data_IF_757292813509
#
_entry.id   IF_757292813509
#
_cell.length_a   1.000
_cell.length_b   1.000
_cell.length_c   1.000
_cell.angle_alpha   90.00
_cell.angle_beta   90.00
_cell.angle_gamma   90.00
#
_symmetry.space_group_name_H-M   'P 1'
#
loop_
_entity.id
_entity.type
_entity.pdbx_description
1 polymer ?
#
# COMPACT_ATOMS: atom_id res chain seq x y z
N UNK A 1 15.42 -87.02 -5.02
CA UNK A 1 16.12 -85.83 -4.04
C UNK A 1 15.44 -84.76 -4.25
N UNK A 2 15.44 -84.08 -3.07
CA UNK A 2 14.94 -82.47 -2.93
C UNK A 2 16.01 -82.02 -3.53
N UNK A 3 15.73 -80.39 -2.77
CA UNK A 3 14.37 -79.38 -3.02
C UNK A 3 14.81 -78.80 -4.61
N UNK A 4 13.74 -77.13 -4.99
CA UNK A 4 12.49 -77.01 -4.34
C UNK A 4 12.87 -75.54 -3.58
N UNK A 5 12.19 -74.48 -4.93
CA UNK A 5 11.91 -72.79 -4.22
C UNK A 5 10.73 -72.58 -5.85
N UNK A 6 9.74 -72.02 -4.92
CA UNK A 6 8.89 -71.19 -5.17
C UNK A 6 9.12 -69.87 -4.09
N UNK A 7 7.98 -68.65 -4.23
CA UNK A 7 7.37 -68.67 -4.59
C UNK A 7 7.41 -66.61 -5.39
N UNK A 8 6.29 -65.83 -5.88
CA UNK A 8 5.49 -65.17 -5.65
C UNK A 8 5.79 -63.52 -6.83
N UNK A 9 4.76 -63.64 -7.80
CA UNK A 9 4.54 -62.29 -8.38
C UNK A 9 3.96 -61.34 -7.94
N UNK A 10 3.94 -60.04 -8.88
CA UNK A 10 3.33 -59.12 -8.30
C UNK A 10 2.95 -58.02 -9.27
N UNK A 11 1.62 -57.28 -9.73
CA UNK A 11 1.05 -56.34 -10.07
C UNK A 11 1.94 -55.67 -11.02
N UNK A 12 2.18 -54.81 -11.69
CA UNK A 12 2.60 -53.82 -12.03
C UNK A 12 1.39 -52.70 -12.82
N UNK A 13 0.74 -51.99 -11.49
CA UNK A 13 -0.14 -51.03 -11.74
C UNK A 13 0.79 -49.73 -12.50
N UNK A 14 0.60 -49.19 -13.62
CA UNK A 14 1.12 -47.82 -13.77
C UNK A 14 1.24 -46.38 -12.86
N UNK A 15 1.40 -46.88 -12.81
CA UNK A 15 1.59 -45.25 -11.07
C UNK A 15 2.33 -44.50 -12.11
N UNK A 16 1.41 -43.17 -12.45
CA UNK A 16 1.22 -41.89 -12.98
C UNK A 16 2.41 -40.94 -11.97
N UNK A 17 3.88 -41.28 -12.01
CA UNK A 17 4.38 -40.25 -10.73
C UNK A 17 4.85 -38.75 -11.42
N UNK A 18 3.81 -38.50 -11.47
CA UNK A 18 4.20 -36.90 -11.99
C UNK A 18 4.37 -36.15 -11.21
N UNK A 19 5.92 -35.63 -10.79
CA UNK A 19 6.06 -34.32 -10.20
C UNK A 19 5.59 -33.37 -10.08
N UNK A 20 4.32 -32.79 -10.06
CA UNK A 20 3.74 -31.38 -10.02
C UNK A 20 4.47 -31.15 -8.48
N UNK A 21 5.21 -29.99 -8.56
CA UNK A 21 5.86 -29.22 -7.62
C UNK A 21 4.50 -28.25 -7.53
N UNK A 22 3.75 -28.31 -7.52
CA UNK A 22 2.81 -27.77 -7.17
C UNK A 22 2.70 -25.91 -7.20
N UNK A 23 2.62 -25.56 -8.25
CA UNK A 23 3.05 -23.83 -8.82
C UNK A 23 1.66 -23.47 -8.26
N UNK A 24 1.26 -22.67 -6.86
CA UNK A 24 0.36 -22.59 -6.50
C UNK A 24 -0.58 -21.78 -7.48
N UNK A 25 -1.51 -22.46 -7.97
CA UNK A 25 -2.99 -21.88 -8.89
C UNK A 25 -2.96 -20.97 -8.20
N UNK A 26 -4.03 -19.40 -8.95
CA UNK A 26 -4.51 -18.25 -8.36
C UNK A 26 -5.92 -19.07 -8.70
N UNK A 27 -6.67 -17.92 -7.76
CA UNK A 27 -7.93 -18.78 -7.86
C UNK A 27 -9.11 -18.66 -8.72
N UNK A 28 -8.53 -17.69 -9.71
CA UNK A 28 -9.49 -18.27 -10.94
C UNK A 28 -9.16 -19.20 -12.02
N UNK A 29 -7.59 -19.31 -12.05
CA UNK A 29 -7.34 -21.18 -12.54
C UNK A 29 -7.51 -22.46 -11.73
N UNK A 30 -7.66 -21.84 -10.14
CA UNK A 30 -8.10 -23.54 -9.48
C UNK A 30 -9.66 -23.43 -9.96
N UNK A 31 -10.25 -22.30 -9.64
CA UNK A 31 -11.74 -22.45 -10.18
C UNK A 31 -11.94 -22.89 -11.58
N UNK A 32 -11.14 -22.82 -12.56
CA UNK A 32 -11.23 -23.38 -13.81
C UNK A 32 -10.75 -24.49 -13.58
N UNK A 33 -10.12 -25.13 -13.11
CA UNK A 33 -10.20 -26.76 -12.83
C UNK A 33 -11.29 -26.80 -12.22
N UNK A 34 -11.65 -27.06 -11.08
CA UNK A 34 -13.15 -27.50 -10.27
C UNK A 34 -13.86 -27.38 -11.14
N UNK A 35 -14.30 -26.35 -12.21
CA UNK A 35 -14.93 -26.83 -12.90
C UNK A 35 -15.56 -27.70 -13.82
N UNK A 36 -14.23 -28.26 -14.34
CA UNK A 36 -14.16 -29.60 -15.18
C UNK A 36 -14.40 -30.83 -13.96
N UNK A 37 -14.50 -31.00 -12.85
CA UNK A 37 -14.76 -32.14 -11.56
C UNK A 37 -16.48 -31.59 -11.43
N UNK A 38 -16.91 -33.00 -11.17
CA UNK A 38 -18.26 -32.72 -11.13
C UNK A 38 -18.72 -32.77 -9.84
N UNK A 39 -18.09 -33.05 -8.68
CA UNK A 39 -18.66 -32.80 -7.27
C UNK A 39 -17.81 -31.50 -7.11
N UNK A 40 -16.57 -31.03 -7.11
CA UNK A 40 -16.53 -29.72 -6.82
C UNK A 40 -17.02 -28.79 -7.67
N UNK A 41 -17.21 -28.39 -9.13
CA UNK A 41 -18.48 -27.59 -9.40
C UNK A 41 -19.57 -27.77 -8.86
N UNK A 42 -19.92 -28.87 -8.67
CA UNK A 42 -21.34 -28.64 -7.69
C UNK A 42 -21.21 -28.04 -6.21
N UNK A 43 -20.09 -28.74 -5.22
CA UNK A 43 -20.15 -28.03 -4.15
C UNK A 43 -19.42 -26.50 -4.38
N UNK A 44 -18.86 -25.88 -5.09
CA UNK A 44 -18.77 -24.77 -5.37
C UNK A 44 -19.99 -23.91 -5.54
N UNK A 45 -21.11 -24.13 -6.86
CA UNK A 45 -22.65 -23.75 -6.58
C UNK A 45 -23.30 -23.92 -5.44
N UNK A 46 -23.18 -24.74 -4.94
CA UNK A 46 -23.87 -24.40 -3.87
C UNK A 46 -23.12 -23.31 -2.95
N UNK A 47 -21.70 -23.45 -2.51
CA UNK A 47 -20.78 -22.06 -1.71
C UNK A 47 -21.59 -21.06 -2.80
N UNK A 48 -21.96 -20.78 -3.83
CA UNK A 48 -22.16 -19.21 -4.49
C UNK A 48 -23.35 -19.19 -3.88
N UNK A 49 -24.41 -20.16 -4.01
CA UNK A 49 -25.58 -19.33 -3.83
C UNK A 49 -25.28 -19.34 -2.12
N UNK A 50 -24.95 -20.24 -1.06
CA UNK A 50 -25.08 -19.58 0.20
C UNK A 50 -24.25 -18.30 0.29
N UNK A 51 -23.31 -17.95 -0.49
CA UNK A 51 -22.85 -16.89 -0.41
C UNK A 51 -23.58 -15.43 -0.41
N UNK A 52 -24.40 -15.80 -1.36
CA UNK A 52 -25.54 -14.63 -1.38
C UNK A 52 -26.79 -15.03 -0.99
N UNK A 53 -27.11 -16.22 -0.15
CA UNK A 53 -28.47 -16.24 0.70
C UNK A 53 -27.31 -14.84 2.41
N UNK A 54 -26.38 -15.28 2.81
CA UNK A 54 -25.76 -14.72 3.68
C UNK A 54 -26.18 -12.79 3.60
N UNK A 55 -26.30 -12.18 2.73
CA UNK A 55 -27.00 -10.78 2.20
C UNK A 55 -28.47 -10.68 2.66
N UNK A 56 -29.36 -11.62 2.71
CA UNK A 56 -30.88 -11.85 3.10
C UNK A 56 -30.90 -12.78 4.28
N UNK A 57 -30.70 -12.85 5.31
CA UNK A 57 -30.75 -14.26 6.51
C UNK A 57 -31.81 -14.37 7.16
N UNK A 58 -33.10 -13.72 6.09
CA UNK A 58 -33.93 -14.31 6.61
C UNK A 58 -34.99 -15.14 5.98
N UNK A 59 -34.31 -15.68 4.71
CA UNK A 59 -34.90 -16.83 3.73
C UNK A 59 -34.49 -17.95 3.58
N UNK A 60 -33.49 -18.17 4.70
CA UNK A 60 -32.58 -19.77 4.43
C UNK A 60 -33.45 -20.93 5.35
N UNK A 61 -34.40 -21.54 4.55
CA UNK A 61 -34.98 -23.08 5.39
C UNK A 61 -33.06 -23.75 6.00
N UNK A 62 -33.76 -24.49 6.74
CA UNK A 62 -33.08 -25.52 7.81
C UNK A 62 -32.06 -26.45 6.49
N UNK A 63 -32.71 -26.83 5.49
CA UNK A 63 -31.92 -28.03 4.83
C UNK A 63 -30.93 -27.26 3.73
N UNK A 64 -31.46 -25.67 3.76
CA UNK A 64 -30.44 -25.06 2.65
C UNK A 64 -29.85 -24.68 3.76
N UNK A 65 -29.60 -24.52 5.04
CA UNK A 65 -28.22 -24.05 5.53
C UNK A 65 -27.48 -25.49 5.99
N UNK A 66 -28.01 -26.59 6.23
CA UNK A 66 -27.62 -27.86 6.23
C UNK A 66 -26.50 -28.53 4.67
N UNK A 67 -27.47 -27.93 3.78
CA UNK A 67 -25.98 -27.90 2.61
C UNK A 67 -25.20 -26.92 2.11
N UNK A 68 -25.17 -25.82 3.03
CA UNK A 68 -24.11 -25.17 2.88
C UNK A 68 -23.15 -25.33 3.59
N UNK A 69 -23.65 -25.94 4.96
CA UNK A 69 -22.13 -26.29 5.98
C UNK A 69 -21.73 -27.58 5.03
N UNK A 70 -22.25 -28.48 4.30
CA UNK A 70 -21.85 -29.67 3.68
C UNK A 70 -21.08 -29.38 2.26
N UNK A 71 -21.21 -28.53 1.87
CA UNK A 71 -20.64 -27.78 0.84
C UNK A 71 -18.86 -27.23 1.54
N UNK A 72 -19.35 -26.17 2.65
CA UNK A 72 -18.03 -26.30 3.34
C UNK A 72 -17.08 -27.21 4.17
N UNK A 73 -17.66 -27.93 4.30
CA UNK A 73 -16.78 -29.37 4.70
C UNK A 73 -16.06 -30.26 3.33
N UNK A 74 -16.85 -30.03 2.06
CA UNK A 74 -16.43 -30.87 1.05
C UNK A 74 -15.64 -30.18 0.11
N UNK A 75 -15.70 -28.82 0.34
CA UNK A 75 -14.19 -28.17 -0.52
C UNK A 75 -13.24 -28.47 0.01
N UNK A 76 -12.94 -28.60 1.50
CA UNK A 76 -11.94 -29.10 2.14
C UNK A 76 -10.47 -29.84 1.08
N UNK A 77 -11.50 -30.94 0.73
CA UNK A 77 -10.22 -31.21 0.19
C UNK A 77 -10.08 -31.32 -1.51
N UNK A 78 -10.25 -30.28 -1.75
CA UNK A 78 -10.80 -29.58 -3.00
C UNK A 78 -8.82 -28.77 -3.23
N UNK A 79 -8.86 -28.72 -4.22
CA UNK A 79 -6.95 -27.62 -4.44
C UNK A 79 -7.60 -26.46 -4.61
N UNK A 80 -8.79 -25.88 -4.72
CA UNK A 80 -9.35 -24.57 -4.62
C UNK A 80 -9.51 -23.71 -3.37
N UNK A 81 -9.62 -24.41 -2.68
CA UNK A 81 -9.45 -24.26 -0.60
C UNK A 81 -7.98 -23.55 -0.71
N UNK A 82 -7.32 -24.02 -1.45
CA UNK A 82 -6.30 -23.70 -1.02
C UNK A 82 -5.29 -22.81 -1.97
N UNK A 83 -6.14 -21.89 -2.67
CA UNK A 83 -5.65 -20.85 -3.84
C UNK A 83 -5.29 -19.70 -3.56
N UNK A 84 -4.67 -18.86 -3.71
CA UNK A 84 -4.31 -17.36 -3.16
C UNK A 84 -4.19 -16.70 -4.66
N UNK A 85 -4.44 -15.10 -4.67
CA UNK A 85 -4.54 -14.09 -5.25
C UNK A 85 -2.81 -13.38 -5.54
N UNK A 86 -3.08 -12.79 -6.29
CA UNK A 86 -2.08 -11.97 -6.62
C UNK A 86 -1.98 -10.40 -6.63
N UNK A 87 -1.96 -9.55 -5.40
CA UNK A 87 -2.01 -8.07 -5.72
C UNK A 87 -1.29 -7.61 -7.01
N UNK A 88 -2.03 -6.94 -7.76
CA UNK A 88 -1.75 -5.83 -8.73
C UNK A 88 -2.47 -6.72 -10.13
N UNK A 89 -3.34 -7.76 -9.47
CA UNK A 89 -3.56 -8.92 -11.11
C UNK A 89 -4.48 -8.15 -11.81
N UNK A 90 -4.89 -8.89 -13.10
CA UNK A 90 -5.52 -7.28 -13.99
C UNK A 90 -7.39 -8.19 -13.52
N UNK A 91 -7.44 -9.19 -12.65
CA UNK A 91 -9.00 -9.74 -12.56
C UNK A 91 -8.92 -9.90 -10.66
N UNK A 92 -8.68 -8.47 -10.18
CA UNK A 92 -8.25 -9.16 -8.71
C UNK A 92 -9.33 -9.32 -8.31
N UNK A 93 -9.95 -8.50 -8.17
CA UNK A 93 -11.40 -8.39 -7.48
C UNK A 93 -12.50 -10.20 -7.73
N UNK A 94 -12.32 -10.01 -8.84
CA UNK A 94 -13.15 -11.51 -9.25
C UNK A 94 -12.20 -13.05 -8.48
N UNK A 95 -10.90 -12.87 -8.41
CA UNK A 95 -10.10 -13.56 -7.70
C UNK A 95 -10.51 -13.55 -6.48
N UNK A 96 -10.53 -12.60 -5.85
CA UNK A 96 -10.62 -12.47 -4.18
C UNK A 96 -11.96 -12.60 -3.87
N UNK A 97 -13.11 -12.61 -5.07
CA UNK A 97 -14.31 -13.11 -4.99
C UNK A 97 -14.66 -14.68 -4.74
N UNK A 98 -13.74 -15.22 -5.54
CA UNK A 98 -13.54 -16.63 -5.95
C UNK A 98 -13.11 -17.53 -4.18
N UNK A 99 -12.18 -16.51 -3.86
CA UNK A 99 -11.20 -16.97 -2.61
C UNK A 99 -12.64 -17.17 -1.23
N UNK A 100 -13.37 -15.69 -1.08
CA UNK A 100 -14.13 -15.29 0.11
C UNK A 100 -15.24 -16.22 -0.06
N UNK A 101 -16.14 -17.24 -1.45
CA UNK A 101 -16.80 -18.08 -1.73
C UNK A 101 -16.13 -19.41 -1.10
N UNK A 102 -14.94 -19.77 -1.36
CA UNK A 102 -14.80 -20.70 -0.33
C UNK A 102 -14.12 -20.89 0.51
N UNK A 103 -14.09 -19.78 1.37
CA UNK A 103 -13.25 -19.29 2.76
C UNK A 103 -14.37 -18.71 3.15
N UNK A 104 -15.86 -19.00 3.17
CA UNK A 104 -16.75 -18.68 3.50
C UNK A 104 -17.08 -18.65 5.59
N UNK A 105 -16.64 -19.83 5.78
CA UNK A 105 -16.49 -20.18 6.93
C UNK A 105 -15.27 -19.45 7.85
N UNK A 106 -14.21 -18.69 7.62
CA UNK A 106 -13.45 -18.35 8.31
C UNK A 106 -14.20 -16.57 8.53
N UNK A 107 -15.36 -16.69 8.74
CA UNK A 107 -15.89 -15.00 8.56
C UNK A 107 -16.65 -15.38 10.37
N UNK A 108 -16.56 -16.63 10.75
CA UNK A 108 -17.32 -16.98 11.96
C UNK A 108 -16.51 -15.95 13.20
N UNK A 109 -15.37 -15.82 13.04
CA UNK A 109 -14.16 -15.12 13.94
C UNK A 109 -14.11 -13.75 13.59
N UNK A 110 -15.14 -13.12 14.42
CA UNK A 110 -15.55 -11.77 14.21
C UNK A 110 -14.24 -10.68 13.72
N UNK A 111 -13.50 -10.96 14.36
CA UNK A 111 -12.29 -9.67 14.23
C UNK A 111 -11.10 -10.72 13.89
N UNK A 112 -10.79 -11.96 13.45
CA UNK A 112 -8.89 -12.33 13.09
C UNK A 112 -9.52 -13.43 11.84
N UNK A 113 -8.89 -12.52 10.60
CA UNK A 113 -8.74 -13.27 9.80
C UNK A 113 -7.73 -13.95 9.54
N UNK A 114 -7.89 -15.02 10.11
CA UNK A 114 -6.43 -15.99 10.31
C UNK A 114 -5.84 -16.73 8.77
N UNK A 115 -6.01 -16.21 7.42
CA UNK A 115 -5.43 -16.48 6.18
C UNK A 115 -5.36 -15.33 5.38
N UNK A 116 -4.31 -14.08 4.95
CA UNK A 116 -4.16 -13.63 3.92
C UNK A 116 -4.92 -14.22 2.83
N UNK A 117 -5.91 -13.46 1.52
CA UNK A 117 -6.13 -14.36 0.45
C UNK A 117 -4.92 -13.84 -0.52
N UNK A 118 -4.05 -13.12 -0.51
CA UNK A 118 -2.89 -13.19 -1.34
C UNK A 118 -1.82 -14.35 -1.30
N UNK A 119 -0.90 -14.10 -1.82
CA UNK A 119 0.57 -15.23 -2.29
C UNK A 119 1.25 -14.13 -1.09
N UNK A 120 2.37 -14.56 -0.49
CA UNK A 120 3.61 -14.10 0.56
C UNK A 120 4.16 -13.54 -1.05
N UNK A 121 4.83 -11.78 -0.20
CA UNK A 121 5.41 -11.69 -1.27
C UNK A 121 6.85 -11.78 -0.87
N UNK A 122 7.00 -12.58 -0.07
CA UNK A 122 9.15 -13.30 0.21
C UNK A 122 9.50 -14.01 -1.23
N UNK A 123 8.08 -15.07 -2.09
CA UNK A 123 8.27 -15.65 -3.60
C UNK A 123 8.54 -14.63 -4.52
N UNK A 124 9.13 -13.67 -4.04
CA UNK A 124 9.36 -12.58 -5.13
C UNK A 124 10.62 -12.51 -4.68
N UNK A 125 11.89 -13.00 -6.03
CA UNK A 125 12.88 -12.27 -6.26
C UNK A 125 12.64 -10.84 -6.42
N UNK A 126 13.71 -9.83 -5.55
CA UNK A 126 13.84 -8.40 -5.67
C UNK A 126 14.06 -8.01 -7.47
N UNK A 127 12.91 -7.58 -7.68
CA UNK A 127 12.89 -7.52 -8.99
C UNK A 127 14.01 -6.29 -8.63
N UNK A 128 15.07 -6.15 -9.53
CA UNK A 128 16.38 -5.40 -9.34
C UNK A 128 15.85 -3.97 -10.03
N UNK A 129 15.54 -3.29 -9.20
CA UNK A 129 15.01 -1.81 -9.83
C UNK A 129 16.98 -1.31 -9.96
N UNK A 130 17.18 -1.12 -11.14
CA UNK A 130 18.39 -0.87 -11.66
C UNK A 130 19.04 0.38 -10.59
N UNK A 131 19.56 0.66 -9.61
CA UNK A 131 19.67 1.45 -8.71
C UNK A 131 20.63 2.65 -9.01
N UNK A 132 21.40 2.11 -9.91
CA UNK A 132 22.49 3.35 -11.01
C UNK A 132 21.10 4.12 -11.68
N UNK A 133 20.14 3.44 -12.72
CA UNK A 133 19.18 4.53 -12.97
C UNK A 133 18.66 5.77 -11.65
N UNK A 134 18.23 4.95 -10.75
CA UNK A 134 17.68 5.51 -9.16
C UNK A 134 18.43 6.43 -8.94
N UNK A 135 19.94 6.22 -9.32
CA UNK A 135 20.85 7.15 -8.83
C UNK A 135 21.10 8.06 -9.23
N UNK A 136 21.23 7.80 -10.59
CA UNK A 136 21.10 9.20 -11.56
C UNK A 136 20.08 10.51 -11.15
N UNK A 137 18.97 9.86 -11.30
CA UNK A 137 17.62 10.61 -11.14
C UNK A 137 17.72 11.68 -9.85
N UNK A 138 19.03 11.36 -9.05
CA UNK A 138 19.19 11.50 -7.85
C UNK A 138 20.40 12.46 -8.02
N UNK A 139 21.39 12.32 -8.30
CA UNK A 139 22.87 12.76 -8.89
C UNK A 139 22.11 14.09 -9.86
N UNK A 140 21.42 13.98 -10.94
CA UNK A 140 20.52 15.55 -11.18
C UNK A 140 19.86 16.52 -10.18
N UNK A 141 19.66 15.89 -9.24
CA UNK A 141 18.88 16.93 -8.26
C UNK A 141 19.42 17.62 -6.96
N UNK A 142 20.48 17.55 -7.15
CA UNK A 142 21.96 18.97 -6.84
C UNK A 142 21.75 20.00 -6.99
N UNK A 143 20.74 20.08 -7.47
CA UNK A 143 20.49 21.87 -7.07
C UNK A 143 20.98 22.47 -5.58
N UNK A 144 21.82 23.48 -6.08
CA UNK A 144 22.60 24.43 -4.73
C UNK A 144 21.78 25.11 -4.08
N UNK A 145 21.96 24.86 -2.41
CA UNK A 145 21.38 26.04 -1.64
C UNK A 145 20.23 25.22 -1.22
N UNK A 146 20.29 24.75 0.23
CA UNK A 146 19.45 24.15 0.89
C UNK A 146 18.50 23.27 0.66
N UNK A 147 18.20 22.19 1.20
CA UNK A 147 17.28 21.08 1.51
C UNK A 147 17.21 20.24 2.10
N UNK A 148 16.92 20.03 3.16
CA UNK A 148 17.11 18.94 4.15
C UNK A 148 15.73 17.79 3.60
N UNK A 149 14.87 18.73 3.31
CA UNK A 149 13.65 18.34 3.58
C UNK A 149 13.05 16.79 2.38
N UNK A 150 13.91 15.61 3.31
CA UNK A 150 13.74 14.31 2.58
C UNK A 150 12.18 13.82 1.78
N UNK A 151 11.19 14.21 2.52
CA UNK A 151 9.83 14.53 1.32
C UNK A 151 9.52 15.48 0.34
N UNK A 152 10.19 16.40 0.01
CA UNK A 152 10.71 17.30 -1.29
C UNK A 152 11.48 16.36 -2.49
N UNK A 153 12.53 15.75 -1.48
CA UNK A 153 13.63 15.15 -2.53
C UNK A 153 12.44 13.91 -3.15
N UNK A 154 11.89 13.08 -2.47
CA UNK A 154 11.03 11.94 -2.47
C UNK A 154 10.02 12.51 -3.95
N UNK A 155 9.36 13.56 -3.39
CA UNK A 155 8.74 14.25 -4.73
C UNK A 155 9.06 14.68 -5.98
N UNK A 156 10.69 14.75 -6.27
CA UNK A 156 11.58 14.95 -7.14
C UNK A 156 12.13 13.93 -7.92
N UNK A 157 11.97 13.08 -6.86
CA UNK A 157 12.06 11.39 -7.70
C UNK A 157 11.02 10.65 -8.11
N UNK A 158 10.09 11.42 -8.06
CA UNK A 158 8.62 10.73 -8.87
C UNK A 158 8.24 11.55 -9.80
N UNK A 159 8.66 12.77 -10.22
CA UNK A 159 8.37 13.87 -10.68
C UNK A 159 9.16 13.82 -12.20
N UNK A 160 10.35 12.83 -11.40
CA UNK A 160 11.53 12.33 -12.86
C UNK A 160 10.87 11.41 -13.51
N UNK A 161 10.22 10.64 -12.78
CA UNK A 161 9.52 9.46 -13.59
C UNK A 161 8.18 9.33 -14.36
N UNK A 162 8.03 9.63 -15.52
CA UNK A 162 7.14 9.67 -16.36
C UNK A 162 5.87 8.93 -15.94
N UNK A 163 6.16 7.57 -15.02
CA UNK A 163 5.05 6.97 -14.48
C UNK A 163 4.77 7.09 -13.38
N UNK A 164 5.48 7.13 -12.61
CA UNK A 164 5.01 7.93 -10.84
C UNK A 164 4.22 9.39 -11.10
N UNK A 165 5.18 10.20 -11.95
CA UNK A 165 4.34 11.23 -11.93
C UNK A 165 2.63 11.47 -12.91
N UNK A 166 2.51 11.00 -13.52
CA UNK A 166 1.43 10.44 -14.18
C UNK A 166 0.11 10.33 -13.71
N UNK A 167 0.81 8.72 -12.73
CA UNK A 167 -0.40 8.33 -11.72
C UNK A 167 -0.79 8.99 -10.39
N UNK A 168 0.47 10.14 -10.17
CA UNK A 168 0.36 11.03 -8.86
C UNK A 168 -0.61 12.19 -9.53
N UNK A 169 -0.26 12.59 -10.03
CA UNK A 169 -1.22 13.70 -10.99
C UNK A 169 -2.51 13.42 -11.35
N UNK A 170 -2.28 11.92 -11.48
CA UNK A 170 -3.81 11.64 -11.55
C UNK A 170 -5.07 11.46 -10.59
N UNK A 171 -4.29 10.65 -9.80
CA UNK A 171 -5.21 10.70 -8.28
C UNK A 171 -5.33 12.14 -7.80
N UNK A 172 -4.03 13.11 -7.70
CA UNK A 172 -4.46 14.31 -7.38
C UNK A 172 -5.53 15.15 -7.46
N UNK A 173 -5.26 15.24 -9.31
CA UNK A 173 -6.64 16.04 -9.98
C UNK A 173 -8.24 15.11 -10.13
N UNK A 174 -8.01 14.61 -9.25
CA UNK A 174 -9.28 13.82 -8.59
C UNK A 174 -10.14 13.94 -7.31
N UNK A 175 -8.89 13.42 -6.43
CA UNK A 175 -9.02 14.27 -5.09
C UNK A 175 -9.29 15.82 -4.40
N UNK A 176 -8.80 16.82 -5.46
CA UNK A 176 -8.93 17.95 -5.27
C UNK A 176 -9.83 18.85 -5.94
N UNK A 177 -10.28 17.72 -6.64
CA UNK A 177 -11.35 18.24 -7.73
C UNK A 177 -12.65 18.96 -6.94
N UNK A 178 -13.20 20.25 -7.31
CA UNK A 178 -14.15 20.98 -6.62
C UNK A 178 -13.94 21.72 -4.97
N UNK A 179 -12.49 21.59 -4.61
CA UNK A 179 -11.95 22.00 -3.83
C UNK A 179 -12.15 23.27 -3.63
N UNK A 180 -11.56 24.66 -4.74
CA UNK A 180 -11.90 25.60 -5.25
C UNK A 180 -13.07 26.27 -5.23
N UNK A 181 -14.15 25.64 -5.39
CA UNK A 181 -15.85 25.60 -5.70
C UNK A 181 -16.57 25.57 -3.83
N UNK A 182 -15.64 24.97 -3.35
CA UNK A 182 -16.46 24.75 -1.92
C UNK A 182 -17.28 23.24 -2.47
N UNK A 183 -17.44 22.09 -3.07
CA UNK A 183 -17.67 20.58 -3.33
C UNK A 183 -16.91 20.10 -2.57
N UNK A 184 -18.31 19.13 -2.37
CA UNK A 184 -17.33 17.89 -1.58
C UNK A 184 -17.14 16.85 -2.74
N UNK A 185 -15.60 16.74 -2.50
CA UNK A 185 -14.78 16.00 -2.94
C UNK A 185 -15.62 14.54 -4.09
N UNK A 186 -15.58 13.85 -4.26
CA UNK A 186 -15.63 12.68 -4.93
C UNK A 186 -14.56 11.41 -3.87
N UNK A 187 -14.99 11.05 -3.08
CA UNK A 187 -14.19 10.19 -2.49
C UNK A 187 -13.99 9.32 -2.73
N UNK A 188 -15.09 8.50 -3.13
CA UNK A 188 -15.01 7.00 -4.26
C UNK A 188 -14.10 7.18 -5.01
N UNK A 189 -13.70 7.92 -6.24
CA UNK A 189 -13.22 8.17 -7.31
C UNK A 189 -11.89 8.18 -6.74
N UNK A 190 -11.33 9.37 -5.64
CA UNK A 190 -10.39 9.89 -4.94
C UNK A 190 -9.47 8.13 -4.47
N UNK A 191 -10.40 7.45 -3.55
CA UNK A 191 -10.11 6.30 -3.09
C UNK A 191 -9.42 5.44 -4.39
N UNK A 192 -10.65 5.27 -5.57
CA UNK A 192 -10.26 4.65 -6.70
C UNK A 192 -8.95 5.25 -7.69
N UNK A 193 -8.59 6.25 -7.45
CA UNK A 193 -7.57 6.84 -8.15
C UNK A 193 -5.70 5.88 -7.14
N UNK A 194 -6.32 6.56 -5.92
CA UNK A 194 -5.28 5.79 -4.96
C UNK A 194 -4.79 4.32 -5.01
N UNK A 195 -5.72 3.50 -5.11
CA UNK A 195 -5.35 2.21 -5.75
C UNK A 195 -4.85 2.32 -6.59
N UNK A 196 -4.89 2.76 -7.51
CA UNK A 196 -4.27 2.56 -9.06
C UNK A 196 -3.00 3.41 -8.77
N UNK A 197 -2.82 4.04 -8.09
CA UNK A 197 -1.37 4.87 -7.74
C UNK A 197 -0.23 3.97 -7.19
N UNK A 198 -0.90 3.00 -6.30
CA UNK A 198 -0.42 2.03 -5.40
C UNK A 198 -0.12 0.57 -6.07
N UNK A 199 -0.65 0.63 -7.25
CA UNK A 199 -1.15 -1.01 -8.13
C UNK A 199 -0.06 -0.69 -9.22
N UNK A 200 -0.19 0.72 -9.48
CA UNK A 200 0.73 0.69 -10.96
C UNK A 200 2.63 1.34 -10.99
N UNK A 201 2.43 2.17 -9.60
CA UNK A 201 3.92 2.80 -9.69
C UNK A 201 4.50 1.93 -8.59
N UNK A 202 6.02 1.91 -8.73
CA UNK A 202 7.01 0.72 -8.12
C UNK A 202 7.40 1.54 -6.72
N UNK A 203 7.09 0.04 -5.98
CA UNK A 203 7.31 0.43 -4.46
C UNK A 203 8.29 1.52 -3.63
N UNK A 204 9.52 1.56 -4.58
CA UNK A 204 10.82 2.24 -4.30
C UNK A 204 10.14 3.96 -4.08
N UNK A 205 9.22 4.38 -5.64
CA UNK A 205 8.63 5.73 -5.04
C UNK A 205 7.80 5.57 -4.41
N UNK A 206 6.53 5.15 -3.93
CA UNK A 206 5.64 4.84 -3.43
C UNK A 206 6.11 4.92 -1.41
N UNK A 207 6.56 4.63 -1.33
CA UNK A 207 7.92 3.94 -0.14
C UNK A 207 8.49 5.66 0.30
N UNK A 208 9.49 5.92 -0.54
CA UNK A 208 10.24 7.27 -0.18
C UNK A 208 8.70 8.45 -0.59
N UNK A 209 7.55 8.25 -0.85
CA UNK A 209 6.94 9.54 -1.01
C UNK A 209 5.55 9.42 0.68
N UNK A 210 5.96 8.25 1.02
CA UNK A 210 4.90 8.00 2.01
C UNK A 210 5.72 8.40 3.81
N UNK A 211 7.14 7.28 3.54
CA UNK A 211 8.13 7.27 4.69
C UNK A 211 9.08 7.59 4.51
N UNK A 212 9.16 9.32 4.16
CA UNK A 212 9.85 10.10 4.21
C UNK A 212 10.73 10.48 5.99
N UNK A 213 11.58 10.23 6.11
CA UNK A 213 12.02 11.18 7.54
C UNK A 213 11.63 12.79 7.82
N UNK A 214 11.65 13.06 8.89
CA UNK A 214 11.31 14.49 8.83
C UNK A 214 11.83 15.37 10.11
N UNK A 215 12.08 16.25 10.39
CA UNK A 215 13.05 17.04 10.87
C UNK A 215 12.04 18.49 11.75
N UNK A 216 10.76 18.75 10.69
CA UNK A 216 10.47 19.80 11.35
C UNK A 216 8.88 19.23 10.16
N UNK A 217 7.89 20.43 10.66
CA UNK A 217 6.26 20.10 10.35
C UNK A 217 5.98 20.03 9.02
N UNK A 218 7.42 21.50 8.73
CA UNK A 218 6.63 21.63 7.10
C UNK A 218 6.87 20.27 6.16
N UNK A 219 8.04 19.32 6.72
CA UNK A 219 8.15 17.68 5.67
C UNK A 219 7.36 17.37 6.49
N UNK A 220 6.72 17.14 7.55
CA UNK A 220 5.49 16.32 7.96
C UNK A 220 4.46 16.74 7.49
N UNK A 221 3.98 17.63 7.01
CA UNK A 221 3.05 18.09 6.50
C UNK A 221 2.46 17.72 5.20
N UNK A 222 4.21 17.92 4.31
CA UNK A 222 4.60 16.91 2.71
C UNK A 222 4.26 15.71 3.00
N UNK A 223 4.47 14.72 3.58
CA UNK A 223 4.56 13.46 4.32
C UNK A 223 2.79 13.23 4.65
N UNK A 224 2.21 13.57 5.79
CA UNK A 224 0.65 13.70 5.83
C UNK A 224 -0.56 14.45 4.79
N UNK A 225 0.22 14.97 3.62
CA UNK A 225 -0.40 15.54 2.60
C UNK A 225 -0.30 14.60 1.40
N UNK A 226 0.74 13.58 1.18
CA UNK A 226 0.99 12.65 0.22
C UNK A 226 0.03 11.54 -0.39
N UNK A 227 -0.99 11.55 0.41
CA UNK A 227 -2.71 10.94 0.01
C UNK A 227 -3.84 11.73 -0.23
N UNK A 228 -3.65 13.27 -0.39
CA UNK A 228 -4.37 14.48 -0.29
C UNK A 228 -5.39 13.70 0.55
N UNK A 229 -5.55 14.26 2.03
CA UNK A 229 -6.35 13.43 3.29
C UNK A 229 -7.56 14.41 3.53
N UNK A 230 -7.69 15.63 3.39
CA UNK A 230 -8.70 16.56 3.14
C UNK A 230 -9.73 15.72 2.63
N UNK A 231 -9.54 15.10 1.13
CA UNK A 231 -10.19 14.08 0.16
C UNK A 231 -10.31 12.62 0.56
N UNK A 232 -8.97 12.12 0.93
CA UNK A 232 -9.48 10.68 1.39
C UNK A 232 -9.48 10.28 2.45
N UNK A 233 -8.83 11.09 3.58
CA UNK A 233 -8.96 10.31 4.97
C UNK A 233 -9.79 11.41 5.91
N UNK A 234 -9.23 12.07 5.72
CA UNK A 234 -10.95 13.25 6.72
C UNK A 234 -12.28 13.45 5.94
N UNK A 235 -12.98 13.63 7.06
CA UNK A 235 -14.34 13.99 7.36
C UNK A 235 -14.84 15.05 8.47
N UNK A 236 -15.71 15.82 7.99
CA UNK A 236 -16.08 16.67 9.10
C UNK A 236 -16.73 16.52 10.55
N UNK A 237 -16.70 15.08 10.57
CA UNK A 237 -17.67 14.35 11.32
C UNK A 237 -16.49 13.26 11.86
N UNK A 238 -16.02 12.36 12.43
CA UNK A 238 -15.35 10.85 12.76
C UNK A 238 -16.51 9.99 13.24
N UNK A 239 -16.33 8.96 12.07
CA UNK A 239 -17.70 8.28 12.61
C UNK A 239 -16.81 7.00 13.53
N UNK A 240 -17.36 6.54 14.11
CA UNK A 240 -17.45 4.72 14.76
C UNK A 240 -16.61 3.99 14.12
N UNK A 241 -15.63 3.76 14.86
CA UNK A 241 -14.50 2.68 13.98
C UNK A 241 -15.44 1.33 13.59
N UNK A 242 -16.77 0.72 14.06
CA UNK A 242 -17.39 -0.23 13.97
C UNK A 242 -18.03 0.09 12.41
N UNK A 243 -18.29 0.94 12.16
CA UNK A 243 -19.04 1.60 11.07
C UNK A 243 -18.27 1.44 9.59
N UNK A 244 -16.64 2.15 9.75
CA UNK A 244 -15.59 1.82 8.81
C UNK A 244 -15.46 0.06 9.00
N UNK A 245 -15.27 -0.48 9.49
CA UNK A 245 -14.93 -2.09 9.37
C UNK A 245 -16.28 -2.71 8.81
N UNK A 246 -17.75 -2.32 9.28
CA UNK A 246 -18.93 -3.35 8.76
C UNK A 246 -18.75 -2.55 6.46
N UNK A 247 -17.86 -1.48 6.70
CA UNK A 247 -17.98 -1.09 4.77
C UNK A 247 -17.11 -1.92 4.15
N UNK A 248 -16.03 -2.22 5.45
CA UNK A 248 -14.87 -2.92 5.13
C UNK A 248 -15.11 -3.95 4.42
N UNK A 249 -15.73 -4.57 5.35
CA UNK A 249 -16.19 -6.37 5.00
C UNK A 249 -16.90 -7.14 4.23
N UNK A 250 -17.77 -6.01 3.83
CA UNK A 250 -18.70 -5.92 2.71
C UNK A 250 -18.15 -5.43 1.35
N UNK A 251 -17.01 -4.82 1.43
CA UNK A 251 -16.10 -4.51 0.02
C UNK A 251 -15.20 -6.12 0.11
N UNK A 252 -14.95 -6.42 -1.49
CA UNK A 252 -14.23 -7.55 -1.16
C UNK A 252 -12.85 -6.83 -1.34
N UNK A 253 -12.53 -5.72 -2.11
CA UNK A 253 -11.14 -5.19 -1.85
C UNK A 253 -10.35 -5.19 -0.86
N UNK A 254 -11.29 -3.89 0.86
CA UNK A 254 -11.03 -3.83 1.47
C UNK A 254 -10.92 -5.04 2.52
N UNK A 255 -11.98 -5.48 2.65
CA UNK A 255 -11.89 -7.13 3.70
C UNK A 255 -10.41 -7.81 3.40
N UNK A 256 -9.60 -7.62 1.84
CA UNK A 256 -9.08 -8.59 1.55
C UNK A 256 -7.67 -7.82 2.20
N UNK A 257 -7.62 -7.00 1.84
CA UNK A 257 -6.72 -6.18 2.68
C UNK A 257 -6.29 -5.81 3.87
N UNK A 258 -7.35 -5.77 4.63
CA UNK A 258 -7.57 -5.50 5.82
C UNK A 258 -6.97 -7.37 6.40
N UNK A 259 -7.05 -8.43 6.09
CA UNK A 259 -6.81 -9.24 6.24
C UNK A 259 -5.34 -9.71 6.12
N UNK A 260 -4.95 -9.15 5.13
CA UNK A 260 -3.45 -8.86 4.98
C UNK A 260 -2.75 -8.47 5.64
N UNK A 261 -3.14 -7.02 6.23
CA UNK A 261 -2.81 -6.08 7.27
C UNK A 261 -2.46 -6.48 8.31
N UNK A 262 -3.63 -7.31 9.08
CA UNK A 262 -3.60 -8.68 10.10
C UNK A 262 -2.63 -9.74 10.29
N UNK A 263 -3.03 -10.51 9.04
CA UNK A 263 -1.52 -11.52 8.98
C UNK A 263 -0.33 -11.15 8.66
N UNK A 264 -0.18 -9.55 8.27
CA UNK A 264 1.23 -9.12 7.92
C UNK A 264 2.22 -8.49 9.21
N UNK A 265 0.84 -7.48 9.84
CA UNK A 265 1.39 -6.54 10.94
C UNK A 265 0.64 -6.99 12.42
N UNK A 266 0.12 -8.00 12.36
CA UNK A 266 0.34 -8.91 14.09
C UNK A 266 1.11 -8.82 15.12
N UNK A 267 1.40 -7.68 16.04
CA UNK A 267 2.41 -7.66 17.22
C UNK A 267 2.74 -9.30 17.37
N UNK A 268 3.85 -9.66 17.80
CA UNK A 268 4.44 -10.69 17.95
C UNK A 268 4.91 -10.28 19.46
N UNK A 269 4.56 -10.82 20.62
CA UNK A 269 5.36 -10.25 21.81
C UNK A 269 6.49 -11.16 22.31
N UNK A 270 6.83 -12.21 21.49
CA UNK A 270 7.85 -12.60 21.85
C UNK A 270 9.58 -11.84 20.83
N UNK A 271 9.02 -11.18 20.01
CA UNK A 271 9.97 -10.26 19.38
C UNK A 271 10.54 -8.94 19.57
N UNK A 272 11.66 -8.55 19.68
CA UNK A 272 12.39 -7.49 20.27
C UNK A 272 12.04 -6.35 18.90
N UNK A 273 11.69 -6.66 18.35
CA UNK A 273 10.91 -5.25 17.39
C UNK A 273 9.24 -5.50 16.95
N UNK A 274 8.59 -6.67 17.99
CA UNK A 274 7.25 -6.96 17.43
C UNK A 274 6.84 -7.50 16.13
N UNK A 275 7.95 -7.45 15.57
CA UNK A 275 7.03 -8.41 14.50
C UNK A 275 7.69 -9.59 14.62
N UNK A 276 6.87 -10.72 13.82
CA UNK A 276 7.35 -11.89 12.98
C UNK A 276 8.14 -11.93 12.02
N UNK A 277 9.17 -12.83 12.00
CA UNK A 277 10.37 -13.08 11.93
C UNK A 277 10.55 -12.51 10.42
N UNK A 278 11.24 -11.60 9.65
CA UNK A 278 11.78 -11.40 8.22
C UNK A 278 10.13 -10.52 7.66
N UNK A 279 8.71 -10.47 8.63
CA UNK A 279 8.19 -9.81 7.91
C UNK A 279 8.01 -8.73 7.62
N UNK A 280 8.76 -7.55 8.14
CA UNK A 280 8.71 -5.66 7.78
C UNK A 280 8.17 -5.22 6.35
N UNK A 281 8.68 -6.15 5.20
CA UNK A 281 8.54 -5.70 3.87
C UNK A 281 6.98 -5.81 3.31
N UNK A 282 6.42 -7.18 4.08
CA UNK A 282 5.22 -7.82 3.63
C UNK A 282 4.21 -6.71 4.69
N UNK A 283 4.39 -6.51 5.95
CA UNK A 283 3.78 -5.59 6.44
C UNK A 283 3.57 -4.05 5.77
N UNK A 284 4.42 -3.77 6.07
CA UNK A 284 4.49 -2.40 4.84
C UNK A 284 3.99 -2.28 3.43
N UNK A 285 4.06 -3.74 2.97
CA UNK A 285 3.50 -3.73 1.87
C UNK A 285 1.64 -4.05 2.16
N UNK A 286 1.59 -4.39 3.16
CA UNK A 286 -0.37 -4.66 3.59
C UNK A 286 -0.59 -3.82 3.82
N UNK A 287 0.15 -2.35 4.54
CA UNK A 287 -0.19 -1.28 5.42
C UNK A 287 -0.43 -0.33 3.89
N UNK A 288 0.59 -0.22 2.96
CA UNK A 288 0.23 0.22 1.70
C UNK A 288 -0.82 0.12 0.38
N UNK A 289 -1.61 -1.16 1.34
CA UNK A 289 -3.01 -1.87 0.49
C UNK A 289 -3.79 -1.30 1.05
N UNK A 290 -4.07 -1.05 2.57
CA UNK A 290 -5.13 -0.34 3.22
C UNK A 290 -5.36 1.26 2.35
N UNK A 291 -4.28 1.60 2.21
CA UNK A 291 -4.83 3.01 1.04
C UNK A 291 -5.60 3.05 0.27
N UNK A 292 -6.83 3.97 -0.01
CA UNK A 292 -7.88 3.86 -0.82
C UNK A 292 -8.70 2.83 -0.58
N UNK A 293 -9.24 2.50 0.61
CA UNK A 293 -10.18 1.27 1.12
C UNK A 293 -10.98 2.41 2.10
N UNK A 294 -12.25 1.78 2.68
CA UNK A 294 -13.01 1.74 3.47
C UNK A 294 -11.99 2.55 4.98
N UNK A 295 -11.07 1.67 5.42
CA UNK A 295 -10.26 2.10 6.48
C UNK A 295 -9.10 2.50 6.07
N UNK A 296 -9.06 3.56 5.06
CA UNK A 296 -7.79 4.09 4.73
C UNK A 296 -6.57 4.54 5.70
N UNK A 297 -5.68 4.53 6.72
CA UNK A 297 -5.05 4.76 7.31
C UNK A 297 -4.31 6.25 6.98
N UNK A 298 -4.04 7.10 7.79
CA UNK A 298 -2.96 8.18 7.78
C UNK A 298 -1.64 8.37 9.12
N UNK A 299 -1.23 9.58 9.00
CA UNK A 299 -0.47 10.30 10.14
C UNK A 299 -1.60 11.55 10.48
N UNK A 300 -1.62 11.33 12.06
CA UNK A 300 -2.47 11.96 12.28
C UNK A 300 -2.25 13.51 12.64
N UNK A 301 -0.67 13.65 13.04
CA UNK A 301 -0.22 15.14 12.88
C UNK A 301 0.75 15.57 11.77
N UNK A 302 1.25 16.09 11.69
CA UNK A 302 2.52 16.95 11.06
C UNK A 302 3.83 16.69 11.67
N UNK A 303 3.74 16.85 13.21
CA UNK A 303 4.71 16.62 14.18
C UNK A 303 5.23 15.05 14.36
N UNK A 304 4.24 14.31 14.24
CA UNK A 304 4.54 12.66 14.61
C UNK A 304 4.63 11.78 13.36
N UNK A 305 5.26 10.59 13.98
CA UNK A 305 4.86 9.46 13.14
C UNK A 305 3.57 8.36 13.32
N UNK A 306 2.88 9.10 14.17
CA UNK A 306 1.12 8.37 14.33
C UNK A 306 0.65 8.08 13.56
N UNK A 307 0.29 6.70 13.51
CA UNK A 307 -1.00 6.54 12.43
C UNK A 307 -1.97 6.02 13.13
N UNK A 308 -3.63 6.24 12.46
CA UNK A 308 -4.51 5.69 12.93
C UNK A 308 -5.42 5.98 11.48
N UNK A 309 -7.10 5.56 11.89
CA UNK A 309 -8.23 5.44 11.01
C UNK A 309 -8.74 6.68 11.29
N UNK A 310 -9.69 7.22 10.39
CA UNK A 310 -10.42 8.61 10.65
C UNK A 310 -11.90 8.13 11.64
N UNK A 311 -11.67 7.70 12.11
CA UNK A 311 -12.51 7.43 13.13
C UNK A 311 -12.46 7.26 14.90
N UNK A 312 -13.90 7.22 15.79
CA UNK A 312 -13.59 7.21 17.30
C UNK A 312 -14.00 5.83 17.80
N UNK A 313 -13.96 5.16 19.02
CA UNK A 313 -15.26 4.57 19.73
C UNK A 313 -16.05 5.08 20.95
N UNK A 314 -15.89 6.13 20.71
CA UNK A 314 -17.46 7.03 21.40
C UNK A 314 -18.14 6.47 20.93
N UNK A 315 -19.47 6.19 21.72
CA UNK A 315 -20.59 5.31 21.54
C UNK A 315 -20.87 4.29 21.05
N UNK A 316 -20.00 3.34 21.42
CA UNK A 316 -19.84 1.90 20.69
C UNK A 316 -20.83 0.86 21.65
N UNK A 317 -20.99 1.72 23.01
CA UNK A 317 -21.79 0.58 23.90
C UNK A 317 -21.24 -0.75 24.20
N UNK A 318 -21.98 -1.71 24.25
CA UNK A 318 -21.11 -3.15 24.65
C UNK A 318 -19.95 -3.40 23.29
N UNK A 319 -20.07 -2.84 22.33
CA UNK A 319 -18.79 -3.04 21.26
C UNK A 319 -17.44 -2.14 21.32
N UNK A 320 -17.36 -1.73 22.83
CA UNK A 320 -16.27 -0.56 22.80
C UNK A 320 -15.13 -1.70 22.59
N UNK A 321 -14.62 -2.93 23.09
CA UNK A 321 -13.57 -3.75 23.22
C UNK A 321 -13.45 -3.73 21.80
N UNK A 322 -13.89 -4.26 21.17
CA UNK A 322 -14.11 -4.81 19.12
C UNK A 322 -13.43 -3.32 18.65
N UNK A 323 -14.47 -2.12 19.07
CA UNK A 323 -13.80 -1.03 18.52
C UNK A 323 -12.61 -0.63 18.79
N UNK A 324 -11.46 -0.26 19.92
CA UNK A 324 -10.65 -0.61 20.68
C UNK A 324 -10.00 -1.35 19.95
N UNK A 325 -9.88 -2.98 19.61
CA UNK A 325 -9.53 -3.47 18.71
C UNK A 325 -9.00 -2.82 17.37
N UNK A 326 -10.05 -2.56 16.79
CA UNK A 326 -10.45 -2.06 15.37
C UNK A 326 -9.53 -0.80 15.43
N UNK A 327 -9.06 0.17 16.54
CA UNK A 327 -8.71 1.26 16.44
C UNK A 327 -6.91 0.73 17.07
N UNK A 328 -6.51 -0.11 17.70
CA UNK A 328 -5.30 -0.64 18.15
C UNK A 328 -4.72 -1.45 17.16
N UNK A 329 -4.92 -1.59 16.29
CA UNK A 329 -4.08 -2.47 15.38
C UNK A 329 -3.58 -1.44 14.23
N UNK A 330 -3.86 -0.29 14.15
CA UNK A 330 -3.32 0.86 14.23
C UNK A 330 -2.53 1.63 14.84
N UNK A 331 -2.97 1.93 15.99
CA UNK A 331 -2.37 3.54 16.75
C UNK A 331 -1.08 2.48 18.18
N UNK A 332 -1.28 1.17 18.22
CA UNK A 332 -1.03 0.55 19.42
C UNK A 332 0.24 -0.79 18.77
N UNK A 333 -0.05 -1.02 17.72
CA UNK A 333 0.82 -1.61 16.82
C UNK A 333 2.23 -1.63 16.91
N UNK A 334 3.16 -2.33 17.33
CA UNK A 334 4.61 -2.09 17.38
C UNK A 334 5.49 -2.67 16.39
N UNK A 335 4.66 -3.58 15.97
CA UNK A 335 5.46 -3.47 14.80
C UNK A 335 5.29 -2.84 13.39
N UNK A 336 4.06 -2.57 12.89
CA UNK A 336 3.59 -1.59 12.12
C UNK A 336 4.58 0.50 12.43
N UNK A 337 4.90 0.23 13.43
CA UNK A 337 5.76 1.83 14.48
C UNK A 337 6.99 1.43 14.14
N UNK A 338 7.31 0.67 14.50
CA UNK A 338 9.00 -0.04 14.14
C UNK A 338 9.16 -0.69 12.29
N UNK A 339 8.67 -1.27 11.46
CA UNK A 339 8.48 -1.10 10.24
C UNK A 339 8.43 -0.01 9.35
N UNK A 340 7.83 0.92 9.83
CA UNK A 340 7.72 2.30 9.26
C UNK A 340 8.93 3.45 9.77
N UNK A 341 9.39 2.95 11.08
CA UNK A 341 10.63 3.82 11.21
C UNK A 341 11.42 3.13 10.88
N UNK A 342 12.26 1.66 10.53
CA UNK A 342 12.96 1.05 9.54
C UNK A 342 13.18 1.50 8.06
N UNK A 343 11.79 1.70 7.24
CA UNK A 343 11.84 2.50 5.95
C UNK A 343 12.20 3.40 5.83
N UNK A 344 11.57 4.39 7.23
CA UNK A 344 12.17 5.88 7.39
C UNK A 344 13.79 6.01 7.60
N UNK A 345 14.57 5.06 8.06
CA UNK A 345 15.89 5.32 8.34
C UNK A 345 16.39 4.77 6.99
N UNK A 346 15.97 3.67 6.22
CA UNK A 346 16.17 3.11 5.00
C UNK A 346 16.14 4.53 3.70
N UNK A 347 15.18 4.67 4.23
CA UNK A 347 15.13 6.28 3.28
C UNK A 347 16.04 7.35 3.70
N UNK A 348 17.14 7.50 4.59
CA UNK A 348 17.55 8.24 4.82
C UNK A 348 18.77 7.52 4.28
N UNK A 349 19.44 6.94 4.90
CA UNK A 349 21.00 6.25 4.57
C UNK A 349 21.16 6.03 2.63
N UNK A 350 19.99 5.38 2.35
CA UNK A 350 19.69 5.38 0.49
C UNK A 350 20.07 7.09 0.01
N UNK A 351 20.05 8.10 0.41
CA UNK A 351 19.81 9.35 0.05
C UNK A 351 21.17 9.92 1.11
N UNK A 352 21.67 9.82 1.59
CA UNK A 352 22.99 10.10 2.52
C UNK A 352 24.20 9.50 1.81
N UNK A 353 24.30 7.88 1.72
CA UNK A 353 25.36 7.40 1.12
C UNK A 353 25.85 7.24 -0.48
N UNK A 354 24.83 8.15 -1.02
CA UNK A 354 24.99 8.75 -2.61
C UNK A 354 25.82 10.16 -2.40
N UNK A 355 25.84 10.49 -1.51
CA UNK A 355 26.98 12.08 -1.22
C UNK A 355 28.61 11.74 -0.72
N UNK A 356 28.83 10.08 -0.61
CA UNK A 356 30.01 10.20 0.27
C UNK A 356 30.64 9.17 -1.37
N UNK A 357 30.03 9.16 -1.99
CA UNK A 357 30.71 7.97 -3.49
C UNK A 357 30.83 9.00 -4.52
N UNK A 358 30.54 10.55 -3.86
CA UNK A 358 30.97 11.55 -5.34
C UNK A 358 32.61 12.74 -4.40
N UNK A 359 32.67 11.93 -3.34
CA UNK A 359 34.16 12.91 -2.97
C UNK A 359 35.18 11.89 -2.55
N UNK A 360 36.04 11.28 -3.61
CA UNK A 360 37.42 10.53 -3.35
C UNK A 360 38.23 11.67 -4.44
N UNK A 361 38.89 12.52 -3.69
CA UNK A 361 40.30 13.22 -4.55
C UNK A 361 40.96 12.03 -5.18
N UNK A 362 41.09 11.59 -6.75
CA UNK A 362 42.22 11.06 -7.11
C UNK A 362 43.70 11.25 -7.06
N UNK A 363 44.49 10.93 -5.97
CA UNK A 363 45.53 10.77 -5.71
C UNK A 363 46.32 9.77 -6.44
N UNK A 364 46.91 10.31 -7.27
CA UNK A 364 47.70 8.72 -7.99
C UNK A 364 49.10 8.86 -7.88
N UNK A 365 49.23 7.07 -7.42
CA UNK A 365 50.46 6.47 -7.64
C UNK A 365 51.75 7.30 -7.38
N UNK A 366 52.42 6.44 -6.67
CA UNK A 366 54.46 6.35 -6.80
C UNK A 366 54.73 4.98 -6.21
N UNK A 367 54.74 3.99 -7.50
CA UNK A 367 55.25 2.39 -7.75
C UNK A 367 55.41 2.28 -8.97
N UNK A 368 57.22 2.40 -8.85
CA UNK A 368 57.45 2.07 -10.24
C UNK A 368 58.28 0.77 -10.28
N UNK A 369 58.09 -0.14 -11.57
CA UNK A 369 59.26 -0.64 -12.13
C UNK A 369 58.50 -1.47 -13.64
N UNK A 370 59.09 -0.50 -14.81
CA UNK A 370 59.59 -1.75 -16.12
C UNK A 370 58.43 -2.59 -16.78
N UNK A 371 58.00 -2.35 -18.13
CA UNK A 371 58.89 -2.50 -19.14
C UNK A 371 58.65 -1.93 -20.53
N UNK A 372 59.02 -1.35 -21.63
CA UNK A 372 59.03 -1.38 -22.83
C UNK A 372 57.62 -1.83 -23.67
N UNK A 373 57.44 -1.45 -24.72
CA UNK A 373 57.77 -0.33 -25.53
C UNK A 373 56.98 0.15 -27.18
N UNK A 374 57.07 1.58 -27.14
CA UNK A 374 57.14 1.38 -28.54
C UNK A 374 55.04 1.77 -29.35
N UNK A 375 54.26 2.59 -29.32
CA UNK A 375 54.07 2.87 -30.98
C UNK A 375 53.35 4.58 -30.76
N UNK A 376 53.83 5.04 -31.38
CA UNK A 376 53.04 6.96 -31.61
C UNK A 376 52.62 7.07 -32.31
N UNK A 377 51.27 7.50 -32.81
CA UNK A 377 50.22 7.85 -32.99
C UNK A 377 49.46 8.95 -33.16
N UNK A 378 50.03 10.29 -33.70
CA UNK A 378 48.85 11.61 -33.87
C UNK A 378 47.56 11.98 -33.01
N UNK A 379 47.33 12.68 -32.38
CA UNK A 379 46.68 13.49 -31.87
C UNK A 379 45.76 14.31 -33.16
N UNK A 380 44.34 14.26 -33.39
CA UNK A 380 43.73 15.29 -34.31
C UNK A 380 42.64 15.85 -33.35
N UNK A 381 42.09 17.21 -32.90
CA UNK A 381 41.26 17.88 -32.75
C UNK A 381 39.73 17.74 -33.78
N UNK A 382 38.83 17.80 -33.39
CA UNK A 382 37.82 18.00 -33.94
C UNK A 382 36.95 18.99 -33.06
N UNK A 383 36.94 20.23 -33.51
CA UNK A 383 36.00 21.20 -33.42
C UNK A 383 34.59 21.43 -32.90
N UNK A 384 33.98 21.96 -32.35
CA UNK A 384 32.68 22.17 -31.80
C UNK A 384 31.73 22.78 -33.35
N UNK A 385 30.76 22.44 -33.48
CA UNK A 385 29.99 22.95 -34.22
C UNK A 385 28.42 22.74 -34.09
N UNK A 386 27.57 23.94 -33.28
CA UNK A 386 26.48 24.05 -32.79
C UNK A 386 25.13 24.03 -33.88
N UNK A 387 24.14 23.73 -33.87
CA UNK A 387 22.58 24.55 -34.21
C UNK A 387 21.85 23.73 -33.91
N UNK A 388 20.88 24.05 -32.58
CA UNK A 388 20.15 24.86 -32.84
C UNK A 388 18.62 24.03 -33.68
N UNK A 389 17.88 23.54 -32.43
CA UNK A 389 16.26 24.68 -32.40
C UNK A 389 16.02 23.96 -31.66
N UNK A 390 14.70 25.49 -30.66
CA UNK A 390 13.38 25.08 -30.15
C UNK A 390 12.56 24.54 -29.80
N UNK A 391 12.31 24.34 -28.45
CA UNK A 391 10.87 23.68 -28.16
C UNK A 391 10.57 24.76 -26.83
N UNK A 392 9.35 25.02 -26.77
CA UNK A 392 8.94 26.27 -25.83
C UNK A 392 8.33 25.51 -24.10
N UNK A 393 8.76 26.45 -23.04
CA UNK A 393 8.08 26.38 -22.19
C UNK A 393 6.95 26.61 -21.27
N UNK A 394 5.81 25.49 -21.11
CA UNK A 394 4.59 25.93 -20.29
C UNK A 394 4.58 25.82 -19.11
N UNK A 395 5.05 26.71 -18.22
CA UNK A 395 4.96 26.38 -16.90
C UNK A 395 4.14 27.38 -16.29
N UNK A 396 3.25 26.43 -15.32
CA UNK A 396 1.87 27.02 -14.61
C UNK A 396 2.73 27.30 -13.01
N UNK A 397 1.82 27.76 -12.09
CA UNK A 397 2.48 28.80 -11.29
C UNK A 397 2.82 28.53 -9.97
N UNK A 398 4.30 29.05 -9.21
CA UNK A 398 4.85 29.36 -8.25
C UNK A 398 4.09 30.52 -7.42
N UNK A 399 3.07 29.64 -6.24
CA UNK A 399 2.59 30.88 -5.47
C UNK A 399 3.60 31.21 -4.29
N UNK A 400 3.86 32.43 -4.45
CA UNK A 400 4.78 33.06 -3.45
C UNK A 400 4.08 34.57 -3.14
N UNK A 401 4.13 34.93 -2.03
CA UNK A 401 4.31 36.42 -1.37
C UNK A 401 4.67 36.93 -0.08
N UNK A 402 5.69 36.95 0.62
CA UNK A 402 5.76 37.46 1.85
C UNK A 402 5.98 38.96 1.38
N UNK A 403 5.79 39.75 2.17
CA UNK A 403 6.26 41.11 2.49
C UNK A 403 5.92 42.14 3.36
N UNK A 404 6.45 42.61 4.50
CA UNK A 404 6.00 43.53 5.63
C UNK A 404 6.09 44.77 5.11
N UNK A 405 5.00 45.85 5.35
CA UNK A 405 5.27 47.34 5.20
C UNK A 405 4.23 48.06 5.91
N UNK A 406 4.67 49.28 6.50
CA UNK A 406 4.32 50.30 7.62
C UNK A 406 3.40 51.42 7.24
N UNK A 407 2.48 51.97 7.78
CA UNK A 407 2.37 53.53 7.57
C UNK A 407 0.70 53.62 7.29
N UNK A 408 0.61 54.79 8.66
CA UNK A 408 -0.62 56.17 8.56
C UNK A 408 -1.98 55.57 7.65
N UNK A 409 -2.96 55.06 9.06
CA UNK A 409 -3.84 56.76 9.35
C UNK A 409 -4.78 57.26 8.20
N UNK A 410 -6.48 57.23 8.40
CA UNK A 410 -6.96 57.34 9.77
C UNK A 410 -8.47 57.09 9.92
N UNK A 411 -9.45 57.86 10.63
CA UNK A 411 -10.79 56.58 11.33
C UNK A 411 -11.64 56.92 10.45
N UNK A 412 -12.65 55.68 10.73
CA UNK A 412 -14.12 56.22 10.88
C UNK A 412 -14.52 56.28 12.35
N UNK A 413 -15.82 57.30 12.07
CA UNK A 413 -16.94 57.84 13.19
C UNK A 413 -17.36 56.64 14.30
N UNK A 414 -17.54 57.39 15.40
CA UNK A 414 -18.58 56.67 16.46
C UNK A 414 -20.00 57.19 16.10
N UNK A 415 -20.32 56.41 16.71
CA UNK A 415 -22.53 56.54 16.61
C UNK A 415 -22.88 56.06 18.27
N UNK A 416 -22.56 56.84 19.14
CA UNK A 416 -23.68 56.74 20.87
C UNK A 416 -24.97 57.43 20.17
N UNK A 417 -26.03 56.52 20.78
CA UNK A 417 -27.06 57.42 20.93
C UNK A 417 -27.82 56.23 21.99
N UNK A 418 -27.90 57.18 23.21
CA UNK A 418 -29.00 56.28 24.31
C UNK A 418 -29.59 58.05 24.91
N UNK A 419 -30.51 57.83 25.50
CA UNK A 419 -31.57 56.80 26.16
C UNK A 419 -32.52 57.09 25.94
N UNK A 420 -34.29 56.30 26.66
CA UNK A 420 -34.66 56.58 27.48
C UNK A 420 -35.53 55.03 27.87
N UNK A 421 -35.97 54.73 29.38
CA UNK A 421 -36.20 54.60 29.89
C UNK A 421 -38.11 53.51 29.45
N UNK A 422 -38.52 52.14 30.23
CA UNK A 422 -39.25 52.21 31.68
C UNK A 422 -38.92 51.02 31.64
N UNK A 423 -38.83 49.98 32.77
CA UNK A 423 -39.92 49.02 33.42
C UNK A 423 -40.62 48.54 33.38
N UNK A 424 -41.04 47.28 33.56
CA UNK A 424 -41.07 47.13 34.79
C UNK A 424 -41.06 45.09 35.24
N UNK A 425 -40.14 44.72 35.67
CA UNK A 425 -40.46 43.96 37.14
C UNK A 425 -39.24 43.41 37.94
#
# INVERSE_FOLDING_TARGET
MQPGKAPSGKDKSHLFSGSFLALSSDCTEAKRLCLKDSVCNTTYQTLENCSSAKTHPISLDHDARAKCLDAELAIRSSPLLRCKCRRRMRRQEHCLRIYWTVHSSLMHGYMNMETSPYKDPANKEPKEMDYNRLAALVSDSNLAGDNTNHCLKATHICSMNKKCVRWRTAYASICTRGAEAGETCNRLMCHKGLRHFFEKVHEDFTKRLLFCPCENEVCGERRRKAIVPECSFQESIKPNCLSLWHACVQDNICKSRLADFQHNCQPADVSPDGCPQHTHAACLQAYLGMIGTHMTPNYISNSSVAISLWCTCESSGNQKEECDQILGMFISNKCLKNTIQSQMHLNRTTQEGQAELSYTPSQSIHGRSTSTSLASGMIQEMKVKTNEDISEHSSLPRASSVYSGAGLSWPCPVLLLLPLLLSPR
#
